data_IF_577247040142
#
_entry.id   IF_577247040142
#
_cell.length_a   1.000
_cell.length_b   1.000
_cell.length_c   1.000
_cell.angle_alpha   90.00
_cell.angle_beta   90.00
_cell.angle_gamma   90.00
#
_symmetry.space_group_name_H-M   'P 1'
#
loop_
_entity.id
_entity.type
_entity.pdbx_description
1 polymer ?
#
# COMPACT_ATOMS: atom_id res chain seq x y z
N UNK A 1 13.16 16.97 13.47
CA UNK A 1 13.54 17.64 12.17
C UNK A 1 13.64 18.99 11.46
N UNK A 2 14.60 19.92 11.35
CA UNK A 2 14.46 21.05 11.01
C UNK A 2 14.25 21.49 9.83
N UNK A 3 13.18 21.73 9.26
CA UNK A 3 12.91 22.07 7.45
C UNK A 3 14.11 23.68 7.33
N UNK A 4 14.43 23.91 8.42
CA UNK A 4 15.83 25.80 7.81
C UNK A 4 16.39 24.78 7.57
N UNK A 5 17.35 23.93 7.79
CA UNK A 5 18.18 23.02 7.42
C UNK A 5 18.44 22.76 6.05
N UNK A 6 17.24 22.82 5.38
CA UNK A 6 17.26 22.72 4.10
C UNK A 6 16.72 23.68 3.41
N UNK A 7 17.32 24.32 3.23
CA UNK A 7 17.68 25.92 2.15
C UNK A 7 18.64 26.02 1.06
N UNK A 8 18.88 26.36 0.54
CA UNK A 8 19.75 26.48 -0.68
C UNK A 8 20.46 28.62 -0.35
N UNK A 9 21.36 28.88 0.07
CA UNK A 9 21.51 30.36 -0.01
C UNK A 9 21.09 31.28 -1.04
N UNK A 10 20.44 32.29 -0.87
CA UNK A 10 20.10 33.55 -1.81
C UNK A 10 19.03 33.09 -2.76
N UNK A 11 18.44 32.22 -2.51
CA UNK A 11 17.30 31.21 -3.45
C UNK A 11 16.05 30.75 -2.40
N UNK A 12 15.02 31.49 -2.92
CA UNK A 12 14.06 31.47 -1.97
C UNK A 12 13.44 29.84 -2.06
N UNK A 13 12.30 29.30 -1.16
CA UNK A 13 12.01 28.14 -1.17
C UNK A 13 11.12 27.83 -2.41
N UNK A 14 10.17 28.55 -2.49
CA UNK A 14 9.37 28.99 -4.15
C UNK A 14 10.47 29.14 -5.15
N UNK A 15 11.11 29.95 -5.22
CA UNK A 15 12.29 29.78 -6.55
C UNK A 15 12.90 28.35 -6.56
N UNK A 16 13.23 27.76 -5.93
CA UNK A 16 14.04 26.75 -5.91
C UNK A 16 13.11 25.42 -6.20
N UNK A 17 12.05 25.17 -5.66
CA UNK A 17 11.11 24.26 -6.35
C UNK A 17 10.90 24.88 -7.46
N UNK A 18 10.55 25.71 -8.00
CA UNK A 18 9.75 26.37 -9.46
C UNK A 18 11.17 26.17 -10.21
N UNK A 19 12.56 26.73 -10.20
CA UNK A 19 13.64 26.01 -11.23
C UNK A 19 13.83 25.06 -11.13
N UNK A 20 14.63 24.21 -10.23
CA UNK A 20 14.79 22.57 -10.28
C UNK A 20 13.78 21.37 -10.36
N UNK A 21 12.28 21.97 -9.77
CA UNK A 21 11.41 20.99 -9.72
C UNK A 21 10.45 21.11 -10.94
N UNK A 22 9.83 22.07 -11.12
CA UNK A 22 8.85 22.29 -11.79
C UNK A 22 9.22 22.73 -13.10
N UNK A 23 10.19 23.29 -13.58
CA UNK A 23 10.72 23.92 -14.94
C UNK A 23 11.98 23.08 -15.22
N UNK A 24 13.24 22.53 -14.16
CA UNK A 24 13.91 21.21 -13.99
C UNK A 24 14.05 19.56 -14.46
N UNK A 25 13.22 19.47 -13.63
CA UNK A 25 12.75 17.84 -13.59
C UNK A 25 11.19 17.65 -14.29
N UNK A 26 10.40 18.47 -13.92
CA UNK A 26 8.94 17.80 -14.51
C UNK A 26 9.03 18.75 -15.86
N UNK A 27 9.37 19.72 -16.71
CA UNK A 27 8.97 20.71 -17.36
C UNK A 27 10.17 20.51 -18.65
N UNK A 28 11.67 20.25 -18.55
CA UNK A 28 12.58 19.76 -19.06
C UNK A 28 12.87 18.48 -19.92
N UNK A 29 13.40 18.17 -20.87
CA UNK A 29 13.29 17.15 -21.77
C UNK A 29 13.97 15.98 -20.79
N UNK A 30 15.40 16.79 -20.27
CA UNK A 30 16.26 15.73 -19.79
C UNK A 30 15.74 15.30 -18.64
N UNK A 31 15.13 16.55 -18.07
CA UNK A 31 14.34 16.09 -16.51
C UNK A 31 13.34 15.13 -16.50
N UNK A 32 12.73 15.11 -17.80
CA UNK A 32 11.35 14.21 -17.57
C UNK A 32 11.72 13.01 -18.19
N UNK A 33 12.90 12.60 -18.36
CA UNK A 33 13.62 10.87 -18.64
C UNK A 33 13.72 10.47 -16.87
N UNK A 34 14.53 11.28 -16.10
CA UNK A 34 14.43 11.24 -14.91
C UNK A 34 13.22 11.02 -13.92
N UNK A 35 12.10 11.95 -14.38
CA UNK A 35 11.09 12.02 -13.27
C UNK A 35 10.42 10.48 -13.97
N UNK A 36 10.39 10.37 -14.99
CA UNK A 36 9.53 8.87 -16.23
C UNK A 36 10.28 7.83 -15.70
N UNK A 37 11.80 7.56 -15.17
CA UNK A 37 12.29 6.77 -14.76
C UNK A 37 12.30 6.42 -13.32
N UNK A 38 12.11 7.04 -12.55
CA UNK A 38 11.45 7.28 -11.36
C UNK A 38 10.43 7.09 -10.72
N UNK A 39 9.27 7.15 -11.88
CA UNK A 39 7.65 6.74 -11.95
C UNK A 39 7.64 5.36 -12.52
N UNK A 40 8.39 5.09 -13.37
CA UNK A 40 8.07 3.74 -14.02
C UNK A 40 8.96 3.13 -13.28
N UNK A 41 9.67 3.32 -12.00
CA UNK A 41 10.64 2.30 -11.23
C UNK A 41 9.65 1.49 -10.26
N UNK A 42 8.45 1.78 -10.00
CA UNK A 42 7.48 0.91 -9.69
C UNK A 42 7.31 -0.13 -10.19
N UNK A 43 7.17 -1.70 -9.73
CA UNK A 43 7.32 -2.83 -10.44
C UNK A 43 5.35 -2.78 -10.80
N UNK A 44 4.87 -3.19 -11.55
CA UNK A 44 3.47 -3.42 -12.38
C UNK A 44 3.30 -2.20 -11.78
N UNK A 45 3.30 -0.81 -12.35
CA UNK A 45 2.75 0.04 -11.91
C UNK A 45 2.07 0.46 -10.97
N UNK A 46 2.70 -0.17 -9.58
CA UNK A 46 1.59 -0.58 -8.50
C UNK A 46 2.31 0.59 -7.29
N UNK A 47 1.78 1.31 -6.77
CA UNK A 47 1.98 2.40 -5.73
C UNK A 47 2.49 1.89 -4.55
N UNK A 48 3.49 1.64 -4.53
CA UNK A 48 4.24 1.56 -2.46
C UNK A 48 3.81 1.86 -1.39
N UNK A 49 3.15 2.91 -1.93
CA UNK A 49 2.28 3.54 -0.22
C UNK A 49 1.33 2.50 -0.30
N UNK A 50 0.21 1.82 -1.02
CA UNK A 50 -0.95 0.91 -0.80
C UNK A 50 -0.73 0.05 -1.51
N UNK A 51 0.45 -0.29 -1.89
CA UNK A 51 0.34 -2.02 -2.89
C UNK A 51 -1.06 -2.21 -3.92
N UNK A 52 -1.69 -1.19 -4.38
CA UNK A 52 -2.63 -1.74 -4.70
C UNK A 52 -2.76 -0.04 -6.37
N UNK A 53 -2.91 0.85 -5.99
CA UNK A 53 -3.33 1.63 -6.92
C UNK A 53 -2.65 1.76 -8.15
N UNK A 54 -2.75 2.29 -9.43
CA UNK A 54 -1.75 2.71 -10.41
C UNK A 54 -0.82 3.77 -9.84
N UNK A 55 0.58 3.87 -10.25
CA UNK A 55 1.43 5.15 -9.88
C UNK A 55 0.76 5.92 -11.43
N UNK A 56 0.42 7.27 -10.56
CA UNK A 56 0.13 8.30 -11.99
C UNK A 56 1.01 9.81 -11.58
N UNK A 57 2.31 9.69 -10.40
CA UNK A 57 2.40 11.06 -9.62
C UNK A 57 3.80 10.38 -9.10
N UNK A 58 4.66 11.53 -9.28
CA UNK A 58 5.78 11.20 -7.70
C UNK A 58 5.15 12.04 -6.63
N UNK A 59 5.05 11.36 -5.17
CA UNK A 59 4.85 12.04 -4.32
C UNK A 59 6.39 12.51 -3.75
N UNK A 60 6.19 13.86 -3.22
CA UNK A 60 7.36 14.49 -2.25
C UNK A 60 7.09 13.56 -0.84
N UNK A 61 8.12 12.18 0.42
CA UNK A 61 8.29 12.12 1.11
C UNK A 61 8.15 13.03 1.63
N UNK A 62 9.14 14.43 2.49
CA UNK A 62 8.55 15.55 2.67
C UNK A 62 8.61 16.34 1.86
N UNK A 63 7.38 17.05 2.30
CA UNK A 63 6.98 18.25 1.59
C UNK A 63 7.97 19.30 0.91
N UNK A 64 7.83 19.52 -0.59
CA UNK A 64 8.85 20.07 -1.13
C UNK A 64 8.82 21.77 -0.81
N UNK A 65 7.47 22.04 -0.38
CA UNK A 65 7.16 23.14 -0.25
C UNK A 65 8.24 23.81 1.25
N UNK A 66 8.21 22.49 2.19
CA UNK A 66 9.20 22.77 3.38
C UNK A 66 10.41 22.18 3.23
N UNK A 67 10.83 21.34 2.23
CA UNK A 67 11.99 20.96 2.08
C UNK A 67 12.52 21.02 0.48
N UNK A 68 13.11 22.30 0.81
CA UNK A 68 12.88 22.49 -0.93
C UNK A 68 13.95 21.77 -1.59
N UNK A 69 14.63 21.57 -0.94
CA UNK A 69 16.76 21.53 -0.89
C UNK A 69 16.29 19.98 -1.50
N UNK A 70 15.20 19.47 -1.01
CA UNK A 70 15.11 17.91 -1.18
C UNK A 70 14.17 17.57 -2.83
N UNK A 71 13.45 18.43 -3.03
CA UNK A 71 12.73 18.64 -4.78
C UNK A 71 13.07 17.66 -5.27
N UNK A 72 14.07 17.36 -5.82
CA UNK A 72 14.64 16.50 -6.64
C UNK A 72 15.29 15.33 -6.14
N UNK A 73 15.14 14.88 -5.15
CA UNK A 73 15.99 13.84 -4.29
C UNK A 73 15.79 12.63 -4.57
N UNK A 74 15.94 11.90 -5.49
CA UNK A 74 15.47 10.20 -5.46
C UNK A 74 14.68 9.47 -4.33
N UNK A 75 15.42 10.14 -2.94
CA UNK A 75 15.03 9.55 -2.21
C UNK A 75 13.87 10.02 -1.25
N UNK A 76 13.14 11.34 -1.63
CA UNK A 76 12.79 12.06 -1.30
C UNK A 76 11.04 11.77 -2.62
N UNK A 77 11.44 11.41 -3.61
CA UNK A 77 10.84 11.10 -4.65
C UNK A 77 10.37 9.58 -4.58
N UNK A 78 8.82 9.51 -4.39
CA UNK A 78 8.16 8.51 -4.31
C UNK A 78 7.07 8.24 -5.08
N UNK A 79 7.41 7.04 -6.41
CA UNK A 79 5.92 6.61 -7.22
C UNK A 79 4.57 6.57 -6.31
N UNK A 80 3.53 7.25 -7.23
CA UNK A 80 2.59 7.09 -6.18
C UNK A 80 1.07 7.57 -7.05
N UNK A 81 -0.14 6.56 -6.40
CA UNK A 81 -1.32 6.54 -7.22
C UNK A 81 -1.78 8.17 -6.52
N UNK A 82 -2.62 8.82 -7.55
CA UNK A 82 -3.21 10.12 -7.28
C UNK A 82 -3.77 10.42 -5.78
N UNK A 83 -4.24 8.67 -5.00
CA UNK A 83 -4.85 9.25 -3.97
C UNK A 83 -4.11 8.96 -2.72
N UNK A 84 -2.80 8.21 -2.66
CA UNK A 84 -1.96 7.99 -2.05
C UNK A 84 -0.99 9.54 -1.85
N UNK A 85 -0.99 10.23 -3.11
CA UNK A 85 -0.57 11.20 -2.75
C UNK A 85 -0.75 12.59 -2.21
N UNK A 86 -2.59 12.35 -2.71
CA UNK A 86 -3.62 13.44 -1.62
C UNK A 86 -3.81 12.89 -0.88
N UNK A 87 -3.80 11.69 -0.17
CA UNK A 87 -3.91 11.63 1.55
C UNK A 87 -3.04 11.82 2.26
N UNK A 88 -1.82 11.76 1.76
CA UNK A 88 -0.76 12.43 2.54
C UNK A 88 -0.48 13.86 2.64
N UNK A 89 -0.86 14.24 1.36
CA UNK A 89 -0.28 15.65 1.39
C UNK A 89 0.79 16.49 2.06
N UNK A 90 0.64 17.44 2.08
CA UNK A 90 2.00 18.48 2.93
C UNK A 90 2.01 17.92 4.09
N UNK A 91 1.75 16.77 4.66
CA UNK A 91 1.45 16.78 6.73
C UNK A 91 3.20 16.03 6.84
N UNK A 92 3.79 16.73 7.60
CA UNK A 92 5.29 16.19 8.60
C UNK A 92 4.96 15.21 9.40
N UNK A 93 5.79 14.44 10.14
CA UNK A 93 5.64 13.31 11.13
C UNK A 93 6.09 14.61 12.08
N UNK A 94 5.35 14.07 13.34
CA UNK A 94 4.95 14.94 14.78
C UNK A 94 6.10 14.00 15.40
N UNK A 95 6.62 12.76 15.01
CA UNK A 95 7.30 11.74 15.98
C UNK A 95 7.60 10.60 14.98
N UNK A 96 8.25 9.71 15.99
CA UNK A 96 8.81 8.30 14.77
C UNK A 96 7.88 7.65 15.01
N UNK A 97 6.84 7.37 15.97
CA UNK A 97 5.43 6.46 15.25
C UNK A 97 4.72 7.21 14.16
N UNK A 98 4.48 7.92 14.17
CA UNK A 98 3.34 8.83 12.98
C UNK A 98 4.43 9.15 12.13
N UNK A 99 5.52 8.62 11.36
CA UNK A 99 6.46 8.73 10.68
C UNK A 99 5.60 7.68 9.40
N UNK A 100 5.02 7.92 8.39
CA UNK A 100 4.71 6.87 7.51
C UNK A 100 6.11 5.74 7.05
N UNK A 101 6.10 4.60 7.04
CA UNK A 101 6.88 3.52 6.13
C UNK A 101 7.10 4.41 4.85
N UNK A 102 8.84 4.45 4.69
CA UNK A 102 8.91 4.82 3.40
C UNK A 102 9.47 4.02 2.50
N UNK A 103 8.67 3.34 1.24
CA UNK A 103 9.27 2.44 0.52
C UNK A 103 10.32 2.19 0.20
N UNK A 104 11.42 3.02 0.23
CA UNK A 104 12.84 2.71 -0.10
C UNK A 104 13.95 2.34 1.20
N UNK A 105 13.33 2.70 2.32
CA UNK A 105 14.00 2.94 3.52
C UNK A 105 13.77 1.38 4.80
N UNK A 106 11.92 1.33 4.62
CA UNK A 106 11.88 0.46 5.71
C UNK A 106 11.50 -0.65 4.65
N UNK A 107 11.94 -2.08 5.81
CA UNK A 107 12.20 -3.26 5.39
C UNK A 107 11.57 -3.86 5.84
N UNK A 108 9.94 -4.14 5.48
CA UNK A 108 8.65 -4.67 6.09
C UNK A 108 8.37 -5.88 5.48
N UNK A 109 8.46 -6.07 4.41
CA UNK A 109 8.01 -7.06 3.48
C UNK A 109 8.32 -8.18 3.19
N UNK A 110 9.58 -8.08 4.40
CA UNK A 110 9.79 -9.55 4.19
C UNK A 110 8.93 -10.45 5.52
N UNK A 111 8.69 -10.10 6.37
CA UNK A 111 7.72 -10.36 7.44
C UNK A 111 6.11 -9.87 7.27
N UNK A 112 5.49 -11.48 7.46
CA UNK A 112 4.13 -10.98 6.85
C UNK A 112 3.47 -10.70 8.18
N UNK A 113 2.70 -8.72 7.86
CA UNK A 113 2.27 -7.83 8.85
C UNK A 113 0.96 -8.00 8.66
N UNK A 114 0.70 -7.49 7.68
CA UNK A 114 -1.18 -7.67 7.25
C UNK A 114 -1.86 -9.07 7.12
N UNK A 115 -3.10 -8.89 7.95
CA UNK A 115 -3.64 -10.17 8.21
C UNK A 115 -5.21 -9.64 7.88
N UNK A 116 -6.43 -10.30 7.95
CA UNK A 116 -7.47 -10.20 7.83
C UNK A 116 -8.14 -11.37 8.26
N UNK A 117 -9.72 -10.84 8.65
CA UNK A 117 -10.33 -11.66 9.47
C UNK A 117 -11.93 -12.06 8.31
N UNK A 118 -12.73 -12.87 8.55
CA UNK A 118 -13.74 -12.44 7.75
C UNK A 118 -15.25 -12.34 8.82
N UNK A 119 -16.20 -11.23 8.28
CA UNK A 119 -17.12 -10.86 8.93
C UNK A 119 -18.58 -11.35 8.26
N UNK A 120 -18.87 -11.77 9.11
CA UNK A 120 -20.52 -12.73 8.52
C UNK A 120 -20.99 -12.04 8.52
N UNK A 121 -21.30 -11.07 7.78
CA UNK A 121 -22.34 -9.87 7.23
C UNK A 121 -23.06 -10.18 5.78
N UNK A 122 -24.26 -9.62 5.27
CA UNK A 122 -24.45 -9.69 4.30
C UNK A 122 -24.44 -8.31 3.33
N UNK A 123 -23.50 -8.16 2.33
CA UNK A 123 -22.68 -9.16 2.11
C UNK A 123 -21.48 -9.29 3.02
N UNK A 124 -20.71 -11.02 2.94
CA UNK A 124 -19.46 -11.05 3.48
C UNK A 124 -18.68 -9.90 3.52
N UNK A 125 -18.08 -9.37 4.45
CA UNK A 125 -16.85 -8.67 4.39
C UNK A 125 -15.53 -9.22 5.49
N UNK A 126 -14.78 -8.36 5.02
CA UNK A 126 -13.13 -9.01 5.52
C UNK A 126 -13.04 -7.51 5.97
N UNK A 127 -12.26 -7.98 7.77
CA UNK A 127 -11.49 -6.74 8.06
C UNK A 127 -9.90 -6.83 8.07
N UNK A 128 -9.61 -6.17 7.13
CA UNK A 128 -8.00 -5.98 7.54
C UNK A 128 -7.45 -5.07 8.51
N UNK A 129 -6.06 -5.80 9.05
CA UNK A 129 -5.64 -5.14 10.15
C UNK A 129 -4.12 -5.43 10.30
N UNK A 130 -3.46 -4.58 10.92
CA UNK A 130 -1.75 -4.54 11.24
C UNK A 130 -1.63 -6.32 12.34
N UNK A 131 -0.75 -6.53 11.94
CA UNK A 131 -0.88 -8.21 12.50
C UNK A 131 0.61 -8.30 12.70
N UNK A 132 1.74 -7.68 12.92
CA UNK A 132 3.26 -7.98 12.31
C UNK A 132 4.08 -9.06 13.43
N UNK A 133 5.04 -9.26 13.54
CA UNK A 133 5.64 -9.97 14.33
C UNK A 133 5.79 -9.63 15.51
N UNK A 134 6.08 -10.68 16.66
CA UNK A 134 6.23 -9.60 18.11
C UNK A 134 7.56 -9.36 18.39
N UNK A 135 8.13 -9.96 17.58
CA UNK A 135 10.22 -9.61 17.28
C UNK A 135 9.82 -7.80 16.95
N UNK A 136 8.77 -7.45 15.87
CA UNK A 136 9.09 -6.00 15.55
C UNK A 136 9.37 -5.00 16.41
N UNK A 137 10.19 -3.99 16.62
CA UNK A 137 10.09 -2.79 17.70
C UNK A 137 9.30 -2.03 17.04
N UNK A 138 8.71 -1.72 18.74
CA UNK A 138 7.53 -0.45 19.19
C UNK A 138 7.45 0.45 17.87
N UNK A 139 8.21 0.75 17.86
CA UNK A 139 8.26 2.18 16.62
C UNK A 139 7.73 1.66 15.19
N UNK A 140 8.36 0.54 14.61
CA UNK A 140 7.75 -0.47 13.51
C UNK A 140 6.45 -0.31 13.41
N UNK A 141 6.17 -1.01 14.18
CA UNK A 141 4.76 -1.70 14.39
C UNK A 141 3.85 0.00 14.32
N UNK A 142 4.23 1.13 15.47
CA UNK A 142 3.24 1.64 15.33
C UNK A 142 2.90 2.62 13.92
N UNK A 143 4.40 2.76 13.48
CA UNK A 143 4.58 3.23 12.32
C UNK A 143 3.74 2.49 11.16
N UNK A 144 3.72 1.34 11.32
CA UNK A 144 3.05 0.64 9.79
C UNK A 144 1.66 0.45 10.11
N UNK A 145 0.76 1.12 11.68
CA UNK A 145 -0.42 1.26 11.44
C UNK A 145 -0.83 2.56 11.27
N UNK A 146 0.08 3.42 11.52
CA UNK A 146 0.04 4.79 11.17
C UNK A 146 0.19 4.82 9.91
N UNK A 147 0.82 4.31 9.04
CA UNK A 147 0.97 4.41 7.62
C UNK A 147 -0.64 3.54 6.92
N UNK A 148 -0.57 2.22 7.81
CA UNK A 148 -2.31 2.03 6.99
C UNK A 148 -3.52 1.99 6.95
N UNK A 149 -3.31 2.93 8.70
CA UNK A 149 -4.55 4.10 8.86
C UNK A 149 -4.67 6.06 7.69
N UNK A 150 -3.48 6.17 7.51
CA UNK A 150 -3.00 7.07 6.62
C UNK A 150 -3.30 7.19 5.30
N UNK A 151 -2.97 5.87 4.56
CA UNK A 151 -3.89 5.34 3.27
C UNK A 151 -5.01 5.07 3.28
N UNK A 152 -5.61 4.63 4.52
CA UNK A 152 -7.25 3.87 4.43
C UNK A 152 -7.21 2.46 4.04
N UNK A 153 -6.20 1.72 4.34
CA UNK A 153 -5.71 0.59 3.53
C UNK A 153 -6.77 -0.47 4.38
N UNK A 154 -7.20 -0.22 5.17
CA UNK A 154 -8.26 -1.60 5.89
C UNK A 154 -9.96 -1.14 4.82
N UNK A 155 -10.36 -0.60 4.45
CA UNK A 155 -11.61 -0.04 3.57
C UNK A 155 -10.81 -0.41 2.41
N UNK A 156 -9.85 0.34 1.49
CA UNK A 156 -9.41 -0.09 0.26
C UNK A 156 -9.22 -1.80 -0.03
N UNK A 157 -8.29 -2.53 0.68
CA UNK A 157 -8.15 -3.82 0.51
C UNK A 157 -9.43 -4.27 0.81
N UNK A 158 -10.72 -4.38 1.81
CA UNK A 158 -12.11 -4.74 2.28
C UNK A 158 -12.64 -4.43 0.47
N UNK A 159 -12.75 -3.54 0.07
CA UNK A 159 -13.86 -3.57 -1.03
C UNK A 159 -12.99 -3.89 -2.21
N UNK A 160 -12.07 -4.38 -2.69
CA UNK A 160 -10.91 -5.13 -3.33
C UNK A 160 -11.51 -6.97 -3.09
N UNK A 161 -11.17 -6.80 -2.12
CA UNK A 161 -11.53 -8.57 -1.43
C UNK A 161 -12.56 -8.78 -1.55
N UNK A 162 -13.53 -8.02 -1.26
CA UNK A 162 -15.37 -8.32 -1.70
C UNK A 162 -15.87 -8.41 -3.79
N UNK A 163 -14.95 -7.42 -4.40
CA UNK A 163 -15.31 -7.88 -5.50
C UNK A 163 -14.17 -8.74 -6.20
N UNK A 164 -13.01 -9.38 -5.81
CA UNK A 164 -12.58 -10.64 -5.71
C UNK A 164 -13.47 -11.98 -5.14
N UNK A 165 -14.21 -11.52 -3.99
CA UNK A 165 -14.95 -12.62 -3.24
C UNK A 165 -16.11 -12.99 -4.89
N UNK A 166 -16.71 -12.03 -4.97
CA UNK A 166 -18.12 -12.09 -5.91
C UNK A 166 -17.59 -12.43 -7.50
N UNK A 167 -16.82 -12.34 -7.68
CA UNK A 167 -16.02 -12.76 -9.44
C UNK A 167 -15.66 -14.03 -9.15
N UNK A 168 -15.64 -14.86 -8.01
CA UNK A 168 -15.10 -16.38 -7.77
C UNK A 168 -16.52 -17.11 -7.26
N UNK A 169 -17.14 -16.43 -6.95
CA UNK A 169 -18.76 -16.90 -6.12
C UNK A 169 -19.20 -18.30 -6.39
N UNK A 170 -19.38 -18.21 -8.26
CA UNK A 170 -20.17 -19.00 -8.69
C UNK A 170 -19.26 -20.36 -8.39
N UNK A 171 -17.39 -20.29 -8.60
CA UNK A 171 -17.14 -21.33 -8.47
C UNK A 171 -16.66 -21.91 -7.40
N UNK A 172 -16.31 -21.09 -6.57
CA UNK A 172 -17.19 -21.82 -4.79
C UNK A 172 -18.12 -22.47 -5.09
N UNK A 173 -19.34 -21.91 -5.34
CA UNK A 173 -20.86 -22.90 -4.82
C UNK A 173 -20.83 -23.94 -5.65
N UNK A 174 -20.08 -23.83 -6.88
CA UNK A 174 -19.95 -25.11 -7.77
C UNK A 174 -18.99 -26.26 -7.19
N UNK A 175 -17.86 -25.35 -6.22
CA UNK A 175 -16.83 -26.73 -5.68
C UNK A 175 -17.75 -27.02 -4.46
N UNK A 176 -18.30 -26.30 -3.61
CA UNK A 176 -19.43 -27.05 -2.40
C UNK A 176 -20.17 -27.60 -2.75
N UNK A 177 -20.94 -28.00 -4.23
CA UNK A 177 -21.88 -28.77 -4.23
C UNK A 177 -20.97 -29.95 -4.98
N UNK A 178 -19.85 -30.12 -5.35
CA UNK A 178 -19.34 -31.40 -5.86
C UNK A 178 -18.18 -31.81 -4.84
N UNK A 179 -17.88 -31.37 -3.68
CA UNK A 179 -16.89 -31.70 -3.04
C UNK A 179 -16.87 -30.84 -1.70
N UNK A 180 -17.72 -30.57 -1.47
CA UNK A 180 -18.39 -29.72 0.27
C UNK A 180 -17.40 -28.89 0.81
N UNK A 181 -16.95 -28.17 1.84
CA UNK A 181 -15.87 -27.34 3.02
C UNK A 181 -14.65 -27.65 2.29
N UNK A 182 -14.16 -29.40 2.31
CA UNK A 182 -12.75 -29.43 2.39
C UNK A 182 -12.49 -28.92 0.75
N UNK A 183 -13.01 -29.05 -0.40
CA UNK A 183 -13.25 -28.92 -1.63
C UNK A 183 -12.86 -27.04 -1.62
N UNK A 184 -13.48 -26.15 -1.05
CA UNK A 184 -13.22 -24.73 -1.76
C UNK A 184 -12.30 -24.62 -0.81
N UNK A 185 -12.15 -25.27 0.87
CA UNK A 185 -10.39 -24.97 1.32
C UNK A 185 -9.52 -25.11 0.98
N UNK A 186 -9.28 -26.00 0.06
CA UNK A 186 -8.25 -26.39 -0.61
C UNK A 186 -8.32 -25.75 -1.49
N UNK A 187 -8.61 -24.83 -2.12
CA UNK A 187 -8.70 -24.06 -3.39
C UNK A 187 -8.24 -22.87 -3.06
N UNK A 188 -8.92 -22.38 -2.02
CA UNK A 188 -8.54 -21.48 -1.38
C UNK A 188 -7.11 -21.40 -0.72
N UNK A 189 -6.89 -22.24 -0.13
CA UNK A 189 -5.77 -22.06 0.38
C UNK A 189 -4.13 -22.45 -1.04
N UNK A 190 -4.39 -22.70 -1.68
CA UNK A 190 -3.55 -23.12 -3.15
C UNK A 190 -3.53 -21.77 -3.55
N UNK A 191 -4.52 -21.19 -3.51
CA UNK A 191 -4.67 -19.51 -4.37
C UNK A 191 -3.65 -18.47 -3.60
N UNK A 192 -4.27 -18.62 -1.80
CA UNK A 192 -2.81 -18.04 -1.00
C UNK A 192 -1.90 -18.17 -1.44
N UNK A 193 -1.27 -19.28 -0.91
CA UNK A 193 -0.11 -19.75 -1.43
C UNK A 193 0.33 -19.27 -2.69
N UNK A 194 -0.10 -18.94 -4.00
CA UNK A 194 0.05 -18.88 -4.80
C UNK A 194 0.77 -17.37 -4.70
N UNK A 195 -0.17 -16.35 -4.73
CA UNK A 195 -0.31 -15.16 -4.30
C UNK A 195 0.84 -14.14 -3.28
N UNK A 196 0.80 -14.94 -2.01
CA UNK A 196 1.59 -14.56 -0.58
C UNK A 196 3.40 -15.41 -1.04
N UNK A 197 3.37 -15.95 -2.38
CA UNK A 197 5.03 -16.71 -2.81
C UNK A 197 5.00 -15.53 -3.25
N UNK A 198 4.94 -14.56 -3.85
CA UNK A 198 5.77 -13.36 -4.52
C UNK A 198 5.26 -11.98 -3.73
N UNK A 199 4.23 -11.79 -2.91
CA UNK A 199 3.90 -10.33 -2.40
C UNK A 199 3.25 -11.47 -0.81
N UNK A 200 4.36 -11.36 0.23
CA UNK A 200 3.75 -11.72 1.62
C UNK A 200 2.88 -10.84 2.09
N UNK A 201 2.36 -9.72 1.78
CA UNK A 201 1.34 -8.56 2.87
C UNK A 201 0.67 -8.28 1.62
N UNK A 202 0.38 -9.07 0.16
CA UNK A 202 -0.48 -8.60 -0.86
C UNK A 202 -1.97 -9.03 -0.25
N UNK A 203 -2.34 -7.86 -0.10
CA UNK A 203 -4.27 -7.97 0.26
C UNK A 203 -4.86 -9.06 -0.19
N UNK A 204 -4.66 -9.28 -2.03
CA UNK A 204 -5.38 -10.59 -2.18
C UNK A 204 -4.62 -12.04 -1.70
N UNK A 205 -3.79 -12.23 -1.62
CA UNK A 205 -3.13 -13.99 -1.18
C UNK A 205 -4.19 -13.63 0.33
N UNK A 206 -4.34 -12.74 1.32
CA UNK A 206 -4.17 -12.59 2.60
C UNK A 206 -5.81 -12.76 2.43
N UNK A 207 -6.58 -12.32 1.76
CA UNK A 207 -8.00 -12.21 1.03
C UNK A 207 -7.61 -14.01 0.92
N UNK A 208 -7.41 -14.61 0.22
CA UNK A 208 -7.71 -16.20 -0.02
C UNK A 208 -7.44 -16.82 1.63
N UNK A 209 -6.25 -16.55 1.86
CA UNK A 209 -5.96 -16.78 3.06
C UNK A 209 -7.01 -17.08 4.78
N UNK A 210 -7.66 -15.89 4.73
CA UNK A 210 -8.60 -15.57 5.63
C UNK A 210 -9.70 -16.48 5.33
N UNK A 211 -10.26 -16.27 4.14
CA UNK A 211 -11.48 -16.79 3.76
C UNK A 211 -11.34 -18.55 3.83
N UNK A 212 -10.01 -18.92 3.65
CA UNK A 212 -9.60 -20.75 3.75
C UNK A 212 -9.66 -21.47 5.07
N UNK A 213 -9.16 -20.30 6.01
CA UNK A 213 -9.14 -20.25 7.98
C UNK A 213 -10.48 -19.83 8.26
N UNK A 214 -11.55 -20.18 7.31
CA UNK A 214 -12.88 -19.56 7.65
C UNK A 214 -13.88 -20.58 7.62
N UNK A 215 -14.29 -21.56 8.66
CA UNK A 215 -15.65 -22.52 8.51
C UNK A 215 -16.64 -22.63 7.85
N UNK A 216 -17.19 -21.12 8.41
CA UNK A 216 -18.31 -20.76 7.94
C UNK A 216 -18.93 -20.57 6.41
N UNK A 217 -17.62 -19.77 5.96
CA UNK A 217 -17.15 -19.52 4.82
C UNK A 217 -17.13 -20.37 3.74
N UNK A 218 -15.89 -21.39 4.04
CA UNK A 218 -15.62 -22.40 3.41
C UNK A 218 -17.32 -23.52 3.11
N UNK A 219 -17.87 -23.47 4.11
CA UNK A 219 -19.48 -24.24 4.33
C UNK A 219 -20.40 -23.55 3.56
N UNK A 220 -20.53 -22.11 3.31
CA UNK A 220 -21.42 -21.35 1.88
C UNK A 220 -21.52 -20.53 2.15
N UNK A 221 -21.15 -19.50 3.96
CA UNK A 221 -21.35 -18.49 3.84
C UNK A 221 -21.60 -16.85 3.15
N UNK A 222 -20.64 -17.26 1.26
CA UNK A 222 -20.49 -16.43 0.57
C UNK A 222 -21.63 -16.54 -0.72
N UNK A 223 -22.85 -17.55 -0.21
CA UNK A 223 -23.87 -17.52 -1.01
C UNK A 223 -24.92 -16.78 -0.63
N UNK A 224 -24.70 -16.22 0.86
CA UNK A 224 -26.39 -15.46 1.76
C UNK A 224 -26.08 -14.21 1.46
#
# INVERSE_FOLDING_TARGET
MDSREFTVPDITPGDLVRWAYDNGMVNSKDGRVVYEQILGAAPDERCPLCGHGVVRTLDHFLPKRMFPALCVDPLNLVPACADCNHAKGERLPTDAETTPLHPYLDRIDHDPWLDAQVTHSNPVWLDFFVNPPSSWAQILIERTRYHFTLFGLATLFAVQANRTVNSIRHQLTAMLDAGGKDTVRAYLTDEAETRLADRLNGWEGVTYRALARDDAFCNGAFEL
#
